data_IF_381982182866
#
_entry.id   IF_381982182866
#
_cell.length_a   1.000
_cell.length_b   1.000
_cell.length_c   1.000
_cell.angle_alpha   90.00
_cell.angle_beta   90.00
_cell.angle_gamma   90.00
#
_symmetry.space_group_name_H-M   'P 1'
#
loop_
_entity.id
_entity.type
_entity.pdbx_description
1 polymer ?
#
# COMPACT_ATOMS: atom_id res chain seq x y z
N UNK A 1 -12.11 0.46 5.50
CA UNK A 1 -10.88 1.87 5.50
C UNK A 1 -10.60 2.11 4.00
N UNK A 2 -10.87 3.30 3.98
CA UNK A 2 -10.57 3.72 2.38
C UNK A 2 -8.85 3.58 2.08
N UNK A 3 -7.95 3.58 3.14
CA UNK A 3 -6.64 4.03 3.32
C UNK A 3 -5.54 2.60 3.35
N UNK A 4 -6.50 1.64 3.45
CA UNK A 4 -5.81 -0.23 3.74
C UNK A 4 -7.20 -0.90 3.16
N UNK A 5 -6.79 -2.06 3.04
CA UNK A 5 -7.27 -3.33 2.85
C UNK A 5 -6.80 -4.06 4.53
N UNK A 6 -7.93 -4.48 5.17
CA UNK A 6 -7.77 -4.83 6.22
C UNK A 6 -8.40 -6.56 6.01
N UNK A 7 -7.80 -7.67 7.00
CA UNK A 7 -8.44 -8.92 6.68
C UNK A 7 -7.84 -9.10 8.11
N UNK A 8 -9.37 -9.81 8.66
CA UNK A 8 -8.84 -9.93 9.75
C UNK A 8 -9.28 -11.71 10.21
N UNK A 9 -8.74 -12.29 11.05
CA UNK A 9 -8.94 -13.66 11.51
C UNK A 9 -8.39 -14.67 12.54
N UNK A 10 -8.95 -15.50 13.14
CA UNK A 10 -9.03 -15.78 14.31
C UNK A 10 -9.14 -17.28 14.68
N UNK A 11 -8.02 -17.45 15.09
CA UNK A 11 -7.43 -18.94 14.74
C UNK A 11 -7.16 -19.94 16.25
N UNK A 12 -7.92 -20.58 16.20
CA UNK A 12 -7.93 -21.81 17.81
C UNK A 12 -6.70 -23.20 17.40
N UNK A 13 -5.64 -22.94 17.84
CA UNK A 13 -4.64 -24.11 17.83
C UNK A 13 -4.59 -25.04 18.66
N UNK A 14 -5.87 -25.42 19.69
CA UNK A 14 -6.20 -25.98 20.72
C UNK A 14 -4.93 -26.06 21.90
N UNK A 15 -4.05 -26.85 22.18
CA UNK A 15 -2.85 -26.80 23.19
C UNK A 15 -2.03 -25.58 22.55
N UNK A 16 -1.92 -25.24 21.64
CA UNK A 16 -0.96 -23.93 21.29
C UNK A 16 -1.53 -22.85 21.27
N UNK A 17 -2.44 -22.68 21.82
CA UNK A 17 -3.29 -21.25 21.99
C UNK A 17 -4.17 -20.62 20.83
N UNK A 18 -4.48 -19.74 21.24
CA UNK A 18 -5.75 -18.95 20.37
C UNK A 18 -5.53 -17.45 20.21
N UNK A 19 -5.27 -17.14 18.89
CA UNK A 19 -4.48 -15.89 18.82
C UNK A 19 -5.96 -14.74 17.23
N UNK A 20 -5.85 -13.81 17.32
CA UNK A 20 -6.44 -13.23 16.45
C UNK A 20 -5.02 -12.54 15.21
N UNK A 21 -5.19 -12.25 14.34
CA UNK A 21 -4.07 -12.01 13.46
C UNK A 21 -5.29 -10.55 12.69
N UNK A 22 -4.57 -9.62 12.81
CA UNK A 22 -5.23 -8.55 12.03
C UNK A 22 -3.93 -8.50 11.05
N UNK A 23 -4.27 -8.58 9.19
CA UNK A 23 -3.75 -8.21 8.31
C UNK A 23 -3.91 -6.73 7.50
N UNK A 24 -2.96 -5.92 7.32
CA UNK A 24 -3.38 -4.24 7.11
C UNK A 24 -2.28 -4.48 5.57
N UNK A 25 -2.81 -4.22 4.53
CA UNK A 25 -2.77 -3.98 3.45
C UNK A 25 -2.39 -2.60 2.73
N UNK A 26 -1.22 -1.89 2.54
CA UNK A 26 -1.24 -0.70 1.71
C UNK A 26 0.13 -0.19 1.12
N UNK A 27 0.08 0.57 0.21
CA UNK A 27 1.28 0.56 -0.52
C UNK A 27 1.53 1.94 -0.09
N UNK A 28 2.80 2.37 -0.17
CA UNK A 28 3.72 3.41 0.35
C UNK A 28 3.28 4.57 -0.49
N UNK A 29 3.29 5.52 -0.28
CA UNK A 29 2.75 6.72 -0.93
C UNK A 29 4.09 7.57 -1.98
N UNK A 30 5.14 7.33 -1.05
CA UNK A 30 6.41 8.10 -1.88
C UNK A 30 7.36 6.89 -1.82
N UNK A 31 7.02 5.64 -1.55
CA UNK A 31 8.33 4.61 -2.12
C UNK A 31 7.81 3.41 -3.05
N UNK A 32 8.92 2.98 -3.70
CA UNK A 32 7.99 1.68 -4.57
C UNK A 32 7.73 0.40 -3.67
N UNK A 33 7.24 0.57 -2.63
CA UNK A 33 7.31 -0.55 -1.73
C UNK A 33 5.23 -1.34 -1.49
N UNK A 34 5.02 -2.00 -1.54
CA UNK A 34 4.11 -2.81 -0.97
C UNK A 34 3.99 -3.28 0.15
N UNK A 35 3.26 -2.73 1.61
CA UNK A 35 3.29 -3.36 3.04
C UNK A 35 2.66 -3.80 3.24
N UNK A 36 2.33 -4.90 4.47
CA UNK A 36 2.15 -5.95 4.64
C UNK A 36 2.13 -5.56 6.26
N UNK A 37 1.31 -5.05 6.93
CA UNK A 37 1.69 -5.09 8.81
C UNK A 37 0.74 -5.92 9.49
N UNK A 38 1.02 -6.45 10.45
CA UNK A 38 0.48 -7.87 11.07
C UNK A 38 0.10 -7.29 12.56
N UNK A 39 -1.14 -7.56 13.00
CA UNK A 39 -0.80 -7.62 14.60
C UNK A 39 -1.79 -8.65 14.74
N UNK A 40 -0.87 -9.54 15.50
CA UNK A 40 -0.97 -10.88 16.54
C UNK A 40 -1.58 -11.01 17.76
N UNK A 41 -2.77 -10.65 17.96
CA UNK A 41 -3.40 -10.59 19.62
C UNK A 41 -3.53 -12.02 20.32
N UNK A 42 -2.48 -12.37 21.11
CA UNK A 42 -3.26 -13.39 22.24
C UNK A 42 -4.11 -13.55 22.63
N UNK A 43 -5.38 -14.01 22.32
CA UNK A 43 -6.60 -14.10 22.93
C UNK A 43 -7.57 -15.43 23.80
N UNK A 44 -5.98 -15.99 24.40
CA UNK A 44 -5.80 -17.31 25.08
C UNK A 44 -5.33 -16.72 26.00
N UNK A 45 -5.82 -17.73 27.57
CA UNK A 45 -5.77 -17.49 28.80
C UNK A 45 -4.32 -17.56 29.41
N UNK A 46 -3.30 -18.01 28.23
CA UNK A 46 -1.99 -18.36 28.56
C UNK A 46 -0.65 -17.85 27.80
N UNK A 47 0.24 -17.59 27.89
CA UNK A 47 1.40 -17.18 27.08
C UNK A 47 1.27 -17.61 25.76
N UNK A 48 1.29 -17.01 24.35
CA UNK A 48 1.57 -17.91 23.89
C UNK A 48 3.03 -17.62 22.89
N UNK A 49 3.65 -18.58 22.19
CA UNK A 49 4.95 -18.43 21.70
C UNK A 49 5.19 -18.27 20.16
N UNK A 50 5.34 -17.53 19.44
CA UNK A 50 5.65 -17.28 18.16
C UNK A 50 6.70 -17.35 17.57
N UNK A 51 7.40 -18.21 16.74
CA UNK A 51 8.46 -17.95 15.87
C UNK A 51 7.74 -17.31 14.13
N UNK A 52 8.87 -15.97 14.19
CA UNK A 52 8.55 -14.97 12.87
C UNK A 52 10.02 -15.94 12.15
N UNK A 53 10.05 -16.41 11.01
CA UNK A 53 10.83 -16.61 10.37
C UNK A 53 12.02 -15.37 9.56
N UNK A 54 13.19 -15.55 9.17
CA UNK A 54 13.91 -14.42 8.77
C UNK A 54 13.32 -14.95 6.80
N UNK A 55 12.75 -13.89 5.99
CA UNK A 55 12.35 -13.31 4.99
C UNK A 55 13.17 -12.74 4.22
N UNK A 56 13.90 -12.94 3.10
CA UNK A 56 14.57 -12.06 2.72
C UNK A 56 14.63 -12.86 1.39
N UNK A 57 14.22 -12.89 0.49
CA UNK A 57 13.56 -13.14 -0.77
C UNK A 57 13.77 -11.95 -2.12
N UNK A 58 15.15 -12.33 -3.20
CA UNK A 58 15.10 -11.94 -4.09
C UNK A 58 15.06 -12.02 -5.41
N UNK A 59 14.63 -11.30 -6.38
CA UNK A 59 14.71 -11.64 -7.85
C UNK A 59 14.54 -10.45 -8.20
N UNK A 60 15.36 -11.10 -9.82
CA UNK A 60 16.04 -9.58 -10.67
C UNK A 60 15.05 -9.46 -11.86
N UNK A 61 14.25 -8.84 -12.31
CA UNK A 61 13.62 -8.55 -13.59
C UNK A 61 14.23 -8.82 -14.79
N UNK A 62 13.72 -9.23 -15.60
CA UNK A 62 14.42 -9.14 -16.99
C UNK A 62 14.56 -8.13 -17.89
N UNK A 63 16.12 -7.91 -17.95
CA UNK A 63 16.07 -6.26 -18.59
C UNK A 63 16.06 -6.00 -19.43
N UNK A 64 14.96 -6.77 -20.52
CA UNK A 64 14.35 -6.61 -21.97
C UNK A 64 13.47 -6.05 -21.76
N UNK A 65 12.60 -6.24 -20.36
CA UNK A 65 11.02 -5.89 -19.89
C UNK A 65 11.06 -4.26 -19.70
N UNK A 66 12.09 -4.31 -18.64
CA UNK A 66 11.94 -2.66 -17.84
C UNK A 66 12.75 -1.73 -18.40
N UNK A 67 12.43 -0.68 -18.59
CA UNK A 67 12.33 0.56 -19.10
C UNK A 67 14.12 1.14 -19.09
N UNK A 68 14.60 0.98 -17.81
CA UNK A 68 15.54 1.15 -17.39
C UNK A 68 16.79 0.50 -17.31
N UNK A 69 16.66 -1.07 -17.73
CA UNK A 69 17.15 -2.64 -17.43
C UNK A 69 16.53 -3.54 -16.06
N UNK A 70 17.19 -3.85 -15.72
CA UNK A 70 17.03 -5.03 -14.46
C UNK A 70 16.58 -4.08 -13.12
N UNK A 71 15.74 -4.71 -12.26
CA UNK A 71 14.97 -4.14 -11.29
C UNK A 71 15.14 -5.32 -10.33
N UNK A 72 15.26 -4.91 -9.42
CA UNK A 72 15.35 -5.77 -8.14
C UNK A 72 14.27 -5.89 -7.26
N UNK A 73 13.35 -6.76 -7.16
CA UNK A 73 12.59 -6.91 -6.17
C UNK A 73 12.74 -7.46 -4.72
N UNK A 74 12.29 -7.64 -3.66
CA UNK A 74 12.73 -7.72 -2.89
C UNK A 74 11.68 -7.86 -1.39
N UNK A 75 11.54 -8.83 -1.04
CA UNK A 75 10.76 -9.57 -0.02
C UNK A 75 11.15 -9.43 1.13
N UNK A 76 11.15 -8.58 2.51
CA UNK A 76 11.40 -8.65 3.82
C UNK A 76 10.68 -8.61 4.62
N UNK A 77 10.81 -8.90 5.74
CA UNK A 77 10.18 -8.74 7.11
C UNK A 77 10.90 -7.79 8.25
N UNK A 78 10.53 -6.89 8.84
CA UNK A 78 11.16 -5.86 9.86
C UNK A 78 11.27 -6.94 11.23
N UNK A 79 11.04 -7.64 11.58
CA UNK A 79 11.23 -8.17 12.74
C UNK A 79 11.16 -10.02 12.67
N UNK A 80 12.22 -10.53 13.37
CA UNK A 80 12.21 -11.81 13.37
C UNK A 80 12.58 -12.34 14.30
N UNK A 81 12.78 -13.57 14.84
CA UNK A 81 12.93 -14.23 15.99
C UNK A 81 11.62 -15.19 16.84
N UNK A 82 12.28 -15.25 18.05
CA UNK A 82 11.16 -16.03 19.07
C UNK A 82 10.65 -15.05 19.73
N UNK A 83 9.31 -14.90 19.98
CA UNK A 83 8.35 -13.72 21.12
C UNK A 83 7.55 -14.74 21.85
N UNK A 84 7.57 -14.57 22.89
CA UNK A 84 6.24 -14.69 23.91
C UNK A 84 5.21 -13.27 24.15
N UNK A 85 4.27 -13.80 23.54
CA UNK A 85 2.70 -12.74 23.84
C UNK A 85 1.73 -13.30 25.01
N UNK A 86 2.01 -12.48 25.93
CA UNK A 86 0.94 -12.42 27.23
C UNK A 86 -0.10 -12.75 26.86
N UNK A 87 -1.75 -13.14 27.58
CA UNK A 87 -2.74 -12.95 27.50
C UNK A 87 -3.18 -11.69 27.32
N UNK A 88 -4.09 -10.88 26.05
CA UNK A 88 -4.23 -9.64 25.77
C UNK A 88 -3.39 -8.72 25.23
N UNK A 89 -2.06 -9.51 25.24
CA UNK A 89 -0.68 -8.43 24.60
C UNK A 89 -1.05 -8.68 22.94
N UNK A 90 -0.24 -7.46 22.24
CA UNK A 90 -0.19 -7.83 20.73
C UNK A 90 1.01 -7.58 20.08
N UNK A 91 2.03 -8.27 19.29
CA UNK A 91 3.08 -8.45 18.93
C UNK A 91 2.69 -7.89 17.31
N UNK A 92 3.30 -6.62 17.22
CA UNK A 92 3.65 -6.28 15.63
C UNK A 92 4.67 -6.36 14.72
N UNK A 93 4.33 -6.72 13.97
CA UNK A 93 5.85 -6.43 12.74
C UNK A 93 5.26 -5.85 11.28
N UNK A 94 5.72 -5.92 10.26
CA UNK A 94 5.90 -5.89 8.74
C UNK A 94 6.20 -6.37 8.17
N UNK A 95 5.83 -7.38 7.06
CA UNK A 95 6.22 -7.71 5.61
C UNK A 95 6.07 -6.65 4.73
N UNK A 96 7.43 -6.60 3.91
CA UNK A 96 6.97 -5.69 2.79
C UNK A 96 7.72 -6.23 1.30
N UNK A 97 7.81 -6.26 0.59
CA UNK A 97 7.64 -6.05 -1.29
C UNK A 97 8.42 -4.59 -1.41
N UNK A 98 9.51 -4.14 -1.82
CA UNK A 98 9.79 -3.09 -3.05
C UNK A 98 10.68 -3.40 -3.95
N UNK A 99 10.62 -2.45 -4.80
CA UNK A 99 11.29 -2.70 -6.24
C UNK A 99 11.75 -1.53 -6.51
N UNK A 100 13.36 -1.52 -6.35
CA UNK A 100 13.92 -0.52 -7.24
C UNK A 100 15.33 -1.08 -8.07
N UNK A 101 16.16 -0.51 -8.54
CA UNK A 101 16.95 -0.19 -9.78
C UNK A 101 18.04 -1.09 -9.15
N UNK A 102 18.64 -2.13 -10.10
CA UNK A 102 19.77 -2.93 -9.79
C UNK A 102 20.95 -1.89 -9.67
N UNK A 103 21.81 -2.14 -8.32
CA UNK A 103 22.93 -1.10 -7.95
C UNK A 103 22.43 0.10 -7.17
N UNK A 104 21.09 0.47 -7.09
CA UNK A 104 21.00 1.57 -5.92
C UNK A 104 20.82 1.10 -4.18
N UNK A 105 21.02 1.54 -3.44
CA UNK A 105 20.53 1.08 -2.16
C UNK A 105 19.85 0.49 -1.60
N UNK A 106 19.11 -0.60 -0.57
CA UNK A 106 18.14 -1.32 -0.17
C UNK A 106 17.27 -0.71 0.45
N UNK A 107 15.99 -0.29 0.23
CA UNK A 107 14.94 0.56 0.63
C UNK A 107 14.49 0.13 2.22
N UNK A 108 14.54 1.32 3.27
CA UNK A 108 14.36 0.35 4.50
C UNK A 108 13.00 1.03 5.12
N UNK A 109 11.73 0.09 5.31
CA UNK A 109 10.76 0.45 5.27
C UNK A 109 10.41 0.14 6.72
N UNK A 110 9.43 1.51 7.44
CA UNK A 110 9.25 1.18 8.59
C UNK A 110 7.73 1.03 8.33
N UNK A 111 6.77 0.03 8.58
CA UNK A 111 5.18 0.10 8.49
C UNK A 111 4.29 0.86 9.18
N UNK A 112 5.16 1.25 10.07
CA UNK A 112 3.76 1.45 10.89
C UNK A 112 4.09 3.22 10.38
N UNK A 113 5.14 4.19 9.95
CA UNK A 113 5.39 4.91 9.97
C UNK A 113 4.76 5.19 8.03
N UNK A 114 4.88 4.47 7.35
CA UNK A 114 4.55 4.13 5.63
C UNK A 114 3.04 4.45 6.24
N UNK A 115 2.12 3.73 7.34
CA UNK A 115 0.43 3.97 6.99
C UNK A 115 -0.05 5.07 7.81
N UNK A 116 0.75 5.49 8.47
CA UNK A 116 0.88 7.01 8.90
C UNK A 116 0.74 8.17 7.57
N UNK A 117 1.28 7.87 6.86
CA UNK A 117 1.92 8.81 5.87
C UNK A 117 0.77 8.80 4.79
N UNK A 118 0.01 7.12 4.41
CA UNK A 118 -1.34 6.41 4.00
C UNK A 118 -2.33 7.19 3.83
N UNK A 119 -2.71 7.51 5.60
CA UNK A 119 -3.70 7.83 6.24
C UNK A 119 -3.71 9.69 5.57
N UNK A 120 -2.40 9.98 5.72
CA UNK A 120 -2.22 11.84 5.30
C UNK A 120 -2.48 11.82 4.48
N UNK A 121 -1.99 11.10 2.99
CA UNK A 121 -2.48 11.36 2.35
C UNK A 121 -3.73 11.23 1.65
N UNK A 122 -4.30 10.22 1.90
CA UNK A 122 -6.06 9.87 1.48
C UNK A 122 -6.67 10.64 2.23
N UNK A 123 -6.50 11.33 3.38
CA UNK A 123 -6.98 12.43 4.52
C UNK A 123 -7.03 13.80 3.32
N UNK A 124 -6.21 14.33 3.07
CA UNK A 124 -5.68 15.14 2.06
C UNK A 124 -6.65 14.87 0.70
N UNK A 125 -6.19 13.85 0.19
CA UNK A 125 -7.49 13.37 -1.11
C UNK A 125 -8.86 13.72 -0.92
N UNK A 126 -9.25 13.40 0.32
CA UNK A 126 -10.57 13.79 0.52
C UNK A 126 -11.40 14.47 0.80
N UNK A 127 -10.57 15.53 1.22
CA UNK A 127 -10.73 16.80 1.82
C UNK A 127 -10.89 17.84 1.04
N UNK A 128 -10.04 17.68 0.18
CA UNK A 128 -9.84 18.87 -0.65
C UNK A 128 -11.16 18.13 -2.19
N UNK A 129 -11.99 19.77 -2.81
CA UNK A 129 -12.78 19.14 -3.52
C UNK A 129 -13.90 18.47 -2.82
N UNK A 130 -14.74 18.71 -1.71
CA UNK A 130 -16.06 18.22 -1.42
C UNK A 130 -16.83 18.14 -2.07
N UNK A 131 -18.43 16.65 -2.32
CA UNK A 131 -18.83 17.15 -3.17
C UNK A 131 -20.04 16.42 -1.68
N UNK A 132 -21.39 17.56 -1.76
CA UNK A 132 -22.10 17.28 -0.98
C UNK A 132 -23.64 17.62 -1.83
N UNK A 133 -24.48 16.62 -1.94
CA UNK A 133 -25.83 16.49 -2.68
C UNK A 133 -26.45 15.58 -1.34
N UNK A 134 -28.18 15.62 -1.57
CA UNK A 134 -29.21 14.53 -1.28
C UNK A 134 -28.85 13.59 -0.86
N UNK A 135 -27.96 13.12 -1.93
CA UNK A 135 -27.54 11.50 -2.01
C UNK A 135 -26.49 11.09 -1.43
N UNK A 136 -26.02 10.45 -0.70
CA UNK A 136 -24.89 10.28 0.29
C UNK A 136 -24.11 8.98 -0.08
N UNK A 137 -24.70 8.41 -1.13
CA UNK A 137 -23.97 7.14 -2.42
C UNK A 137 -23.10 8.33 -3.34
N UNK A 138 -23.88 9.50 -4.10
CA UNK A 138 -22.85 10.00 -4.91
C UNK A 138 -21.82 10.35 -4.07
N UNK A 139 -21.74 11.61 -3.17
CA UNK A 139 -21.12 11.88 -2.24
C UNK A 139 -19.69 10.70 -1.68
N UNK A 140 -20.23 9.54 -1.57
CA UNK A 140 -19.08 8.64 -1.09
C UNK A 140 -18.46 7.96 -2.81
N UNK A 141 -19.12 7.86 -3.92
CA UNK A 141 -19.01 7.84 -5.19
C UNK A 141 -17.47 8.85 -5.85
N UNK A 142 -17.76 9.89 -5.22
CA UNK A 142 -17.11 11.14 -6.02
C UNK A 142 -16.05 11.07 -4.98
N UNK A 143 -16.10 11.18 -3.57
CA UNK A 143 -14.63 10.58 -2.81
C UNK A 143 -13.85 9.51 -3.59
N UNK A 144 -14.32 8.07 -3.37
CA UNK A 144 -13.77 7.02 -3.96
C UNK A 144 -12.97 7.36 -5.46
N UNK A 145 -13.69 8.05 -5.81
CA UNK A 145 -13.00 8.31 -7.18
C UNK A 145 -11.93 9.18 -7.26
N UNK A 146 -11.78 10.52 -6.64
CA UNK A 146 -11.02 11.09 -6.08
C UNK A 146 -9.27 10.10 -5.61
N UNK A 147 -9.53 9.69 -4.71
CA UNK A 147 -8.46 8.35 -4.17
C UNK A 147 -8.01 7.21 -5.57
N UNK A 148 -8.88 6.78 -6.27
CA UNK A 148 -8.72 6.41 -7.37
C UNK A 148 -7.64 6.72 -8.35
N UNK A 149 -8.09 8.50 -8.63
CA UNK A 149 -7.50 9.14 -9.56
C UNK A 149 -6.33 9.05 -8.84
N UNK A 150 -5.85 9.96 -7.73
CA UNK A 150 -4.52 10.03 -7.53
C UNK A 150 -3.77 8.35 -7.28
N UNK A 151 -4.49 7.60 -7.69
CA UNK A 151 -3.60 6.06 -7.18
C UNK A 151 -2.63 5.82 -8.36
N UNK A 152 -3.64 6.24 -9.20
CA UNK A 152 -3.19 5.69 -10.68
C UNK A 152 -2.35 7.05 -11.19
N UNK A 153 -1.38 7.48 -10.20
CA UNK A 153 -0.66 8.54 -10.53
C UNK A 153 1.13 7.63 -11.01
N UNK A 154 1.27 7.45 -11.72
CA UNK A 154 2.77 7.15 -12.02
C UNK A 154 3.46 8.41 -12.15
N UNK A 155 5.04 7.87 -11.39
CA UNK A 155 6.57 8.48 -11.59
C UNK A 155 6.87 7.60 -13.22
N UNK A 156 7.43 8.64 -14.05
CA UNK A 156 7.79 8.25 -15.61
C UNK A 156 9.00 8.99 -15.74
N UNK A 157 10.04 8.95 -16.44
CA UNK A 157 11.48 9.82 -16.80
C UNK A 157 10.57 11.12 -17.61
N UNK A 158 9.51 11.47 -17.54
CA UNK A 158 9.30 12.74 -18.35
C UNK A 158 8.26 13.61 -17.19
N UNK A 159 8.14 12.92 -15.36
CA UNK A 159 7.58 13.28 -14.58
C UNK A 159 5.73 12.53 -14.21
N UNK A 160 5.73 13.16 -13.17
CA UNK A 160 4.54 12.12 -12.82
C UNK A 160 3.16 11.92 -13.97
N UNK A 161 2.68 11.02 -14.26
CA UNK A 161 1.75 10.89 -15.32
C UNK A 161 0.83 10.19 -14.66
N UNK A 162 -0.51 10.60 -14.89
CA UNK A 162 -1.79 9.34 -14.68
C UNK A 162 -2.10 8.49 -16.40
N UNK A 163 -2.03 7.04 -15.37
CA UNK A 163 -2.67 6.30 -16.25
C UNK A 163 -3.89 5.72 -15.73
N UNK A 164 -5.21 5.36 -16.78
CA UNK A 164 -6.20 5.05 -16.60
C UNK A 164 -6.24 3.88 -15.77
N UNK A 165 -5.27 2.81 -15.82
CA UNK A 165 -5.56 1.91 -14.90
C UNK A 165 -5.83 0.45 -15.85
N UNK A 166 -5.70 -0.48 -15.37
CA UNK A 166 -6.38 -1.63 -16.07
C UNK A 166 -5.09 -2.72 -16.67
N UNK A 167 -5.46 -3.92 -17.06
CA UNK A 167 -4.53 -4.80 -17.72
C UNK A 167 -3.29 -4.24 -18.63
N UNK A 168 -2.83 -5.76 -19.21
CA UNK A 168 -1.84 -5.65 -19.62
C UNK A 168 -1.12 -4.55 -20.91
N UNK A 169 -2.34 -3.83 -21.54
CA UNK A 169 -2.29 -2.93 -22.40
C UNK A 169 -2.33 -1.54 -21.97
N UNK A 170 -2.33 -1.34 -20.73
CA UNK A 170 -2.62 0.38 -20.05
C UNK A 170 -1.81 0.62 -19.39
N UNK A 171 -0.25 0.92 -20.07
CA UNK A 171 0.65 2.23 -19.86
C UNK A 171 0.27 3.22 -20.94
N UNK A 172 -0.86 3.00 -21.09
CA UNK A 172 -0.62 4.33 -22.59
C UNK A 172 -2.24 5.53 -21.67
N UNK A 173 -1.59 6.36 -22.29
CA UNK A 173 -2.64 7.78 -22.40
C UNK A 173 -3.68 8.11 -23.22
N UNK A 174 -4.91 7.89 -22.54
CA UNK A 174 -5.70 8.30 -22.93
C UNK A 174 -6.61 9.81 -22.92
N UNK A 175 -6.60 10.43 -24.47
CA UNK A 175 -6.72 11.44 -24.42
C UNK A 175 -8.62 12.00 -23.70
N UNK A 176 -9.07 11.32 -23.63
CA UNK A 176 -10.19 11.68 -23.29
C UNK A 176 -10.20 11.58 -22.02
N UNK A 177 -9.91 10.12 -21.08
CA UNK A 177 -9.57 10.20 -19.97
C UNK A 177 -9.07 10.90 -18.95
N UNK A 178 -8.13 11.42 -19.70
CA UNK A 178 -7.35 12.59 -18.91
C UNK A 178 -8.39 14.18 -18.78
N UNK A 179 -8.79 14.91 -20.15
CA UNK A 179 -9.46 15.92 -20.51
C UNK A 179 -10.71 15.57 -19.86
N UNK A 180 -11.48 14.68 -19.66
CA UNK A 180 -12.74 14.96 -19.04
C UNK A 180 -13.37 14.51 -17.99
N UNK A 181 -12.05 13.20 -17.49
CA UNK A 181 -13.10 12.75 -16.40
C UNK A 181 -11.39 12.96 -14.97
N UNK A 182 -10.42 13.14 -15.26
CA UNK A 182 -9.26 13.02 -14.50
C UNK A 182 -8.80 14.55 -14.44
N UNK A 183 -8.09 15.47 -15.01
CA UNK A 183 -7.60 16.39 -15.27
C UNK A 183 -8.21 17.64 -14.87
N UNK A 184 -9.61 17.56 -14.97
CA UNK A 184 -10.08 18.82 -14.33
C UNK A 184 -9.79 18.68 -12.63
N UNK A 185 -9.74 17.44 -12.15
CA UNK A 185 -9.57 17.32 -10.61
C UNK A 185 -8.34 17.72 -10.36
N UNK A 186 -7.14 17.24 -10.83
CA UNK A 186 -6.01 17.40 -10.55
C UNK A 186 -6.08 18.75 -9.43
N UNK A 187 -5.90 19.65 -10.29
CA UNK A 187 -5.34 20.90 -9.81
C UNK A 187 -5.84 21.29 -8.45
N UNK A 188 -6.79 20.58 -7.91
CA UNK A 188 -7.20 20.77 -6.61
C UNK A 188 -6.72 19.69 -5.56
N UNK A 189 -5.51 19.09 -5.76
CA UNK A 189 -5.17 17.80 -5.44
C UNK A 189 -3.46 18.27 -4.75
N UNK A 190 -3.34 19.67 -5.64
CA UNK A 190 -1.54 20.41 -5.71
C UNK A 190 -0.74 19.27 -6.45
N UNK A 191 -1.15 18.55 -7.50
CA UNK A 191 -0.40 17.58 -7.95
C UNK A 191 -0.36 18.23 -9.19
N UNK A 192 1.20 18.37 -9.60
CA UNK A 192 1.41 18.85 -10.97
C UNK A 192 1.66 17.72 -11.62
N UNK A 193 0.42 17.23 -12.82
CA UNK A 193 0.51 16.29 -13.38
C UNK A 193 0.48 16.87 -14.86
N UNK A 194 1.96 16.44 -15.37
CA UNK A 194 2.40 17.04 -16.55
C UNK A 194 1.74 16.15 -17.86
N UNK A 195 0.68 17.02 -18.73
CA UNK A 195 0.36 17.05 -19.90
C UNK A 195 0.67 16.85 -20.72
N UNK A 196 1.11 16.48 -21.43
CA UNK A 196 1.53 15.91 -23.10
C UNK A 196 1.79 15.01 -23.67
#
# INVERSE_FOLDING_TARGET
DVYKRQVESSYNGGWYGQCKVIREYLPSTDLPALIENYLLINTDKNPMFVEIPVINNRLYTDPRKGVDGSYLIEMKIDRNGYFSIQPGDTLSFSAYITGYKKGQPALVINGQQEKLKRIEAVTSWMDNLVLETPDPIIDRMFAFSKIRACESIYETQGGPMHGPGGESYYAAIWANDQAEYINPYFPFTGYAVSYT
#
